data_IF_690001316000
#
_entry.id   IF_690001316000
#
_cell.length_a   1.000
_cell.length_b   1.000
_cell.length_c   1.000
_cell.angle_alpha   90.00
_cell.angle_beta   90.00
_cell.angle_gamma   90.00
#
_symmetry.space_group_name_H-M   'P 1'
#
loop_
_entity.id
_entity.type
_entity.pdbx_description
1 polymer ?
#
# COMPACT_ATOMS: atom_id res chain seq x y z
N UNK A 1 -10.20 -14.12 3.45
CA UNK A 1 -10.82 -14.10 4.56
C UNK A 1 -12.40 -13.90 3.47
N UNK A 2 -13.48 -14.51 4.38
CA UNK A 2 -14.57 -14.78 3.27
C UNK A 2 -15.29 -13.85 4.12
N UNK A 3 -15.36 -12.18 3.03
CA UNK A 3 -16.34 -11.14 3.50
C UNK A 3 -18.10 -11.82 3.67
N UNK A 4 -17.88 -11.65 5.29
CA UNK A 4 -18.95 -12.18 5.51
C UNK A 4 -20.79 -11.19 4.90
N UNK A 5 -20.29 -9.85 4.57
CA UNK A 5 -21.02 -9.21 4.26
C UNK A 5 -21.26 -8.58 2.70
N UNK A 6 -22.34 -9.04 2.17
CA UNK A 6 -22.37 -8.49 0.73
C UNK A 6 -22.08 -6.72 0.18
N UNK A 7 -21.97 -6.42 1.17
CA UNK A 7 -21.81 -4.46 1.51
C UNK A 7 -20.35 -4.43 1.68
N UNK A 8 -19.41 -5.34 2.53
CA UNK A 8 -18.53 -4.67 3.45
C UNK A 8 -17.52 -4.19 2.49
N UNK A 9 -17.35 -3.15 2.55
CA UNK A 9 -16.37 -2.50 1.95
C UNK A 9 -14.92 -2.95 1.75
N UNK A 10 -14.30 -3.92 0.87
CA UNK A 10 -13.47 -4.45 0.86
C UNK A 10 -11.53 -3.26 0.42
N UNK A 11 -10.54 -3.21 1.40
CA UNK A 11 -9.73 -2.28 1.57
C UNK A 11 -8.85 -3.30 0.27
N UNK A 12 -8.10 -3.29 -0.55
CA UNK A 12 -6.95 -3.70 -1.14
C UNK A 12 -5.91 -2.86 -0.41
N UNK A 13 -4.88 -3.65 -0.07
CA UNK A 13 -3.67 -3.26 0.48
C UNK A 13 -2.41 -3.68 -0.56
N UNK A 14 -1.67 -3.16 -1.05
CA UNK A 14 -0.55 -2.90 -1.86
C UNK A 14 0.75 -2.78 -0.50
N UNK A 15 1.59 -4.07 -1.41
CA UNK A 15 2.90 -3.95 -0.71
C UNK A 15 4.11 -2.70 -1.34
N UNK A 16 4.38 -1.64 -0.26
CA UNK A 16 4.91 -0.75 -0.74
C UNK A 16 6.42 -0.99 -1.13
N UNK A 17 7.02 -1.58 -0.72
CA UNK A 17 8.50 -2.08 -0.95
C UNK A 17 8.40 -3.08 -2.83
N UNK A 18 7.45 -3.54 -2.33
CA UNK A 18 7.52 -4.57 -3.74
C UNK A 18 6.96 -3.98 -5.39
N UNK A 19 5.79 -3.04 -4.71
CA UNK A 19 4.68 -2.28 -6.28
C UNK A 19 4.75 -1.17 -6.66
N UNK A 20 5.31 -0.31 -5.35
CA UNK A 20 5.07 0.79 -5.61
C UNK A 20 5.95 1.54 -6.78
N UNK A 21 5.91 2.38 -7.63
CA UNK A 21 7.12 3.03 -8.44
C UNK A 21 6.63 1.80 -9.81
N UNK A 22 6.43 0.75 -9.64
CA UNK A 22 6.31 -0.17 -10.57
C UNK A 22 5.02 -0.11 -11.42
N UNK A 23 4.92 -1.05 -12.29
CA UNK A 23 3.64 -1.06 -13.76
C UNK A 23 3.06 -2.19 -12.90
N UNK A 24 3.42 -3.26 -11.97
CA UNK A 24 2.49 -4.38 -10.99
C UNK A 24 1.56 -3.06 -10.56
N UNK A 25 2.45 -2.13 -9.71
CA UNK A 25 1.77 -0.99 -8.57
C UNK A 25 0.23 -0.35 -9.61
N UNK A 26 0.94 0.20 -10.11
CA UNK A 26 -0.16 1.00 -11.33
C UNK A 26 -1.25 -0.33 -11.54
N UNK A 27 -1.31 -1.67 -12.00
CA UNK A 27 -2.47 -2.54 -12.45
C UNK A 27 -3.30 -2.72 -11.38
N UNK A 28 -2.51 -2.71 -10.09
CA UNK A 28 -3.23 -3.12 -8.60
C UNK A 28 -4.31 -1.35 -8.67
N UNK A 29 -3.37 -0.10 -8.86
CA UNK A 29 -4.50 1.12 -8.92
C UNK A 29 -5.39 0.61 -9.88
N UNK A 30 -5.21 0.32 -11.28
CA UNK A 30 -6.56 0.30 -11.57
C UNK A 30 -7.33 -0.39 -11.49
N UNK A 31 -6.96 -1.97 -10.84
CA UNK A 31 -7.83 -3.06 -10.22
C UNK A 31 -8.61 -2.29 -9.11
N UNK A 32 -8.31 -1.44 -8.34
CA UNK A 32 -9.05 -0.73 -7.41
C UNK A 32 -10.52 0.33 -7.95
N UNK A 33 -9.64 1.24 -8.59
CA UNK A 33 -10.42 2.18 -9.38
C UNK A 33 -11.47 1.18 -10.09
N UNK A 34 -11.32 0.12 -11.03
CA UNK A 34 -12.32 -0.79 -11.48
C UNK A 34 -12.91 -1.21 -10.53
N UNK A 35 -12.85 -1.95 -9.88
CA UNK A 35 -14.32 -2.01 -8.99
C UNK A 35 -14.27 -0.97 -7.32
N UNK A 36 -14.18 -0.25 -7.42
CA UNK A 36 -14.06 1.21 -6.57
C UNK A 36 -14.05 0.77 -5.18
N UNK A 37 -12.85 -0.25 -4.96
CA UNK A 37 -12.40 -0.11 -3.90
C UNK A 37 -11.27 0.17 -3.57
N UNK A 38 -11.26 0.94 -2.30
CA UNK A 38 -10.06 1.59 -1.66
C UNK A 38 -8.83 1.25 -1.55
N UNK A 39 -7.99 1.33 -1.80
CA UNK A 39 -6.43 1.15 -2.08
C UNK A 39 -5.92 1.91 -0.86
N UNK A 40 -5.05 1.07 -0.24
CA UNK A 40 -3.46 1.30 0.73
C UNK A 40 -2.68 0.92 0.44
N UNK A 41 -1.47 1.50 0.52
CA UNK A 41 -0.04 1.01 0.78
C UNK A 41 0.40 0.27 1.99
N UNK A 42 1.15 -0.58 2.38
CA UNK A 42 2.27 -0.84 3.32
C UNK A 42 3.40 -1.01 3.37
N UNK A 43 3.87 -0.47 4.55
CA UNK A 43 5.20 -0.54 4.40
C UNK A 43 6.26 -1.65 4.64
N UNK A 44 5.14 -2.40 5.88
CA UNK A 44 5.33 -3.86 6.23
C UNK A 44 4.40 -5.03 5.24
N UNK A 45 4.51 -6.57 5.05
CA UNK A 45 3.67 -7.27 4.51
C UNK A 45 2.39 -7.75 5.87
N UNK A 46 2.10 -6.81 6.87
CA UNK A 46 0.96 -6.99 7.96
C UNK A 46 1.06 -8.21 8.35
N UNK A 47 2.03 -8.74 8.77
CA UNK A 47 2.53 -9.95 9.25
C UNK A 47 1.93 -11.34 8.33
N UNK A 48 2.17 -11.29 7.13
CA UNK A 48 1.92 -12.32 5.96
C UNK A 48 3.59 -13.11 5.91
N UNK A 49 3.96 -13.59 7.42
CA UNK A 49 5.19 -13.92 6.80
C UNK A 49 5.11 -15.54 5.98
N UNK A 50 5.74 -15.24 4.82
CA UNK A 50 5.36 -16.15 3.95
C UNK A 50 6.89 -17.12 4.74
N UNK A 51 6.38 -18.19 5.38
CA UNK A 51 7.37 -19.29 5.88
C UNK A 51 7.85 -19.88 4.20
N UNK A 52 9.23 -19.91 4.21
CA UNK A 52 9.58 -20.48 3.15
C UNK A 52 9.00 -22.09 3.30
N UNK A 53 8.30 -22.31 2.37
CA UNK A 53 8.31 -23.40 2.07
C UNK A 53 9.51 -24.00 1.62
N UNK A 54 9.71 -24.95 2.57
CA UNK A 54 11.12 -25.71 2.22
C UNK A 54 10.72 -26.92 1.29
N UNK A 55 10.77 -26.76 -0.28
CA UNK A 55 11.34 -27.30 -1.19
C UNK A 55 12.70 -27.99 -1.05
N UNK A 56 12.81 -28.90 -1.11
CA UNK A 56 14.62 -29.46 -0.52
C UNK A 56 15.07 -29.59 -2.19
N UNK A 57 15.05 -28.42 -3.25
CA UNK A 57 15.18 -28.42 -4.85
C UNK A 57 16.32 -27.50 -4.87
N UNK A 58 17.55 -27.37 -5.15
CA UNK A 58 18.73 -26.56 -5.40
C UNK A 58 19.30 -25.96 -6.39
N UNK A 59 18.02 -25.35 -7.23
CA UNK A 59 18.28 -24.54 -7.88
C UNK A 59 17.43 -23.12 -8.11
N UNK A 60 18.66 -22.29 -8.54
CA UNK A 60 18.40 -20.58 -8.45
C UNK A 60 18.00 -20.19 -7.59
N UNK A 61 19.35 -19.70 -7.17
CA UNK A 61 19.14 -17.93 -6.43
C UNK A 61 18.77 -16.99 -6.80
N UNK A 62 17.74 -17.16 -6.79
CA UNK A 62 16.96 -15.38 -6.78
C UNK A 62 16.96 -14.93 -5.39
N UNK A 63 18.01 -13.94 -5.16
CA UNK A 63 18.00 -13.36 -4.15
C UNK A 63 16.21 -12.56 -3.91
N UNK A 64 16.26 -12.96 -2.88
CA UNK A 64 14.63 -12.95 -1.70
C UNK A 64 15.29 -11.52 -1.46
N UNK A 65 15.24 -10.27 -1.37
CA UNK A 65 15.37 -9.09 -1.19
C UNK A 65 14.98 -9.11 0.48
N UNK A 66 16.10 -8.70 1.27
CA UNK A 66 15.79 -8.98 2.89
C UNK A 66 14.40 -8.77 3.11
N UNK A 67 14.23 -9.62 3.76
CA UNK A 67 12.70 -9.62 4.09
C UNK A 67 12.84 -8.66 5.89
N UNK A 68 12.77 -7.26 5.10
CA UNK A 68 12.60 -6.51 6.05
C UNK A 68 11.08 -6.20 7.22
N UNK A 69 10.92 -6.61 7.99
CA UNK A 69 9.99 -7.20 8.65
C UNK A 69 9.49 -5.34 9.15
N UNK A 70 8.37 -5.09 8.70
CA UNK A 70 8.04 -3.43 8.89
C UNK A 70 6.90 -3.75 9.90
N UNK A 71 6.62 -2.85 10.72
CA UNK A 71 5.39 -2.94 11.98
C UNK A 71 3.92 -2.63 10.78
N UNK A 72 3.04 -3.84 10.70
CA UNK A 72 2.24 -4.11 9.57
C UNK A 72 0.96 -3.20 9.91
N UNK A 73 1.03 -2.15 10.86
CA UNK A 73 0.14 -1.57 10.91
C UNK A 73 0.12 0.40 10.37
N UNK A 74 1.62 0.48 9.45
CA UNK A 74 1.65 1.48 9.18
C UNK A 74 1.29 1.22 7.47
N UNK A 75 -0.17 2.13 7.36
CA UNK A 75 -0.88 1.79 5.67
C UNK A 75 -1.14 3.35 5.83
N UNK A 76 -1.16 3.70 4.53
CA UNK A 76 -1.01 4.98 3.70
C UNK A 76 -1.96 5.05 2.59
N UNK A 77 -3.53 5.42 2.88
CA UNK A 77 -3.95 5.64 1.04
C UNK A 77 -3.28 5.98 -0.02
N UNK A 78 -4.40 5.49 -0.60
CA UNK A 78 -3.79 5.60 -2.71
C UNK A 78 -4.55 6.93 -2.65
N UNK A 79 -3.86 8.47 -2.55
CA UNK A 79 -4.43 9.61 -2.95
C UNK A 79 -5.50 9.74 -5.11
N UNK A 80 -4.82 8.59 -5.61
CA UNK A 80 -5.19 8.33 -6.62
C UNK A 80 -6.81 7.87 -7.19
N UNK A 81 -7.11 7.21 -6.19
CA UNK A 81 -8.30 6.26 -5.83
C UNK A 81 -9.55 6.34 -5.37
N UNK A 82 -10.66 6.14 -5.78
CA UNK A 82 -11.91 7.51 -4.82
C UNK A 82 -11.96 6.84 -3.45
N UNK A 83 -11.95 7.68 -2.61
CA UNK A 83 -12.29 7.82 -1.63
C UNK A 83 -13.92 7.73 -0.95
N UNK A 84 -14.84 7.99 -1.97
CA UNK A 84 -16.25 7.70 -1.64
C UNK A 84 -16.57 7.57 -0.39
N UNK A 85 -16.18 6.04 -0.55
CA UNK A 85 -16.29 5.34 0.65
C UNK A 85 -15.64 5.52 2.13
N UNK A 86 -14.99 6.38 2.42
CA UNK A 86 -13.68 6.60 3.24
C UNK A 86 -13.47 7.90 4.21
N UNK A 87 -14.00 8.01 5.21
CA UNK A 87 -13.62 9.27 6.36
C UNK A 87 -12.14 9.63 6.31
N UNK A 88 -11.75 9.71 4.73
CA UNK A 88 -10.28 10.45 4.73
C UNK A 88 -10.59 11.68 4.31
N UNK A 89 -8.97 12.51 4.96
CA UNK A 89 -9.39 13.91 4.08
C UNK A 89 -8.18 13.86 3.45
N UNK A 90 -8.07 14.01 2.17
CA UNK A 90 -7.36 13.97 1.36
C UNK A 90 -6.76 15.29 0.77
N UNK A 91 -5.70 15.95 1.50
CA UNK A 91 -4.87 17.32 0.64
C UNK A 91 -5.03 17.46 -0.75
N UNK A 92 -5.63 18.60 -1.14
CA UNK A 92 -5.43 18.76 -2.90
C UNK A 92 -3.88 18.50 -3.32
N UNK A 93 -2.56 18.70 -2.82
CA UNK A 93 -1.92 18.61 -3.00
C UNK A 93 -1.29 17.24 -3.22
N UNK A 94 -1.89 16.08 -2.21
CA UNK A 94 -1.07 15.07 -1.75
C UNK A 94 -1.10 13.75 -3.26
N UNK A 95 -2.29 14.11 -4.66
CA UNK A 95 -1.95 13.44 -5.54
C UNK A 95 -0.74 13.64 -6.24
N UNK A 96 -0.19 15.17 -5.88
CA UNK A 96 0.91 15.62 -7.02
C UNK A 96 2.11 15.28 -6.19
N UNK A 97 2.62 14.78 -5.04
CA UNK A 97 3.36 14.20 -4.02
C UNK A 97 3.46 13.20 -4.32
N UNK A 98 2.38 12.39 -4.17
CA UNK A 98 2.32 11.10 -4.55
C UNK A 98 2.51 10.51 -6.14
N UNK A 99 2.23 11.30 -6.58
CA UNK A 99 2.82 11.14 -8.03
C UNK A 99 4.06 11.69 -8.74
N UNK A 100 4.86 12.61 -7.73
CA UNK A 100 6.26 12.52 -7.81
C UNK A 100 7.25 11.66 -7.49
N UNK A 101 6.36 11.25 -6.05
CA UNK A 101 7.37 10.41 -5.66
C UNK A 101 7.37 9.08 -6.22
N UNK A 102 6.24 8.84 -6.70
CA UNK A 102 5.79 7.59 -7.76
C UNK A 102 6.96 7.31 -9.46
N UNK A 103 7.27 8.89 -9.64
CA UNK A 103 7.71 8.90 -10.67
C UNK A 103 9.76 8.93 -10.22
N UNK A 104 9.97 9.25 -9.55
CA UNK A 104 11.69 9.07 -8.65
C UNK A 104 11.75 7.59 -8.42
N UNK A 105 10.47 6.69 -7.91
CA UNK A 105 11.02 5.36 -7.60
C UNK A 105 11.19 4.74 -8.40
N UNK A 106 9.85 4.92 -9.49
CA UNK A 106 10.16 4.27 -11.10
C UNK A 106 11.33 4.50 -11.59
N UNK A 107 12.11 5.43 -11.65
CA UNK A 107 13.50 6.05 -12.39
C UNK A 107 14.20 5.54 -11.99
N UNK A 108 14.53 5.10 -10.23
CA UNK A 108 15.37 4.49 -9.44
C UNK A 108 15.34 2.52 -9.92
N UNK A 109 13.75 1.98 -9.90
CA UNK A 109 13.59 0.73 -10.22
C UNK A 109 14.11 0.40 -11.63
N UNK A 110 14.33 1.43 -12.80
CA UNK A 110 14.76 1.33 -13.81
C UNK A 110 15.94 1.09 -14.05
N UNK A 111 17.32 1.59 -13.32
CA UNK A 111 18.36 1.84 -13.29
C UNK A 111 18.71 0.57 -12.05
N UNK A 112 18.24 -0.01 -11.26
CA UNK A 112 18.37 -0.49 -10.28
C UNK A 112 17.16 -0.95 -9.52
N UNK A 113 16.88 -2.34 -9.81
CA UNK A 113 15.73 -3.09 -8.94
C UNK A 113 15.40 -3.54 -8.24
N UNK A 114 16.85 -3.75 -7.16
CA UNK A 114 17.56 -3.72 -5.80
C UNK A 114 17.14 -3.07 -4.83
N UNK A 115 16.02 -2.84 -4.02
CA UNK A 115 15.59 -1.42 -3.50
C UNK A 115 16.67 -1.61 -1.95
N UNK A 116 17.14 -0.65 -0.98
CA UNK A 116 17.73 -1.05 -0.03
C UNK A 116 16.28 -0.82 1.22
N UNK A 117 16.62 -1.08 2.12
CA UNK A 117 16.01 -0.69 3.58
C UNK A 117 15.75 0.15 3.96
N UNK A 118 16.44 1.00 3.74
CA UNK A 118 16.68 2.26 3.82
C UNK A 118 16.07 3.51 3.23
N UNK A 119 16.13 2.84 2.08
CA UNK A 119 15.80 3.59 0.81
C UNK A 119 14.22 3.79 0.47
N UNK A 120 13.73 2.51 0.99
CA UNK A 120 12.05 2.13 1.35
C UNK A 120 11.31 2.75 2.45
N UNK A 121 12.42 3.39 3.50
CA UNK A 121 12.09 3.51 4.66
C UNK A 121 12.15 5.72 4.52
N UNK A 122 12.83 5.65 3.80
CA UNK A 122 12.88 7.10 3.73
C UNK A 122 11.65 7.65 2.65
N UNK A 123 11.16 7.29 1.26
CA UNK A 123 10.35 7.12 0.85
C UNK A 123 8.85 7.01 1.26
N UNK A 124 9.09 6.11 2.19
CA UNK A 124 7.76 5.87 3.02
C UNK A 124 7.77 7.14 4.45
N UNK A 125 8.55 7.58 4.76
CA UNK A 125 8.30 9.38 5.58
C UNK A 125 8.56 10.29 4.34
N UNK A 126 8.63 10.11 3.81
CA UNK A 126 8.28 11.69 2.95
C UNK A 126 6.86 11.19 2.25
N UNK A 127 6.04 10.29 1.87
CA UNK A 127 4.71 9.73 1.59
C UNK A 127 3.74 9.97 3.26
N UNK A 128 4.36 9.69 4.04
CA UNK A 128 3.46 9.10 5.51
C UNK A 128 3.22 10.72 5.65
N UNK A 129 4.36 11.33 5.85
CA UNK A 129 4.11 13.06 5.74
C UNK A 129 3.56 13.98 5.16
N UNK A 130 2.52 13.32 4.20
CA UNK A 130 1.57 14.06 3.13
C UNK A 130 0.51 13.73 3.66
N UNK A 131 0.21 13.23 4.20
CA UNK A 131 -1.43 11.99 4.72
C UNK A 131 -1.44 12.33 5.63
N UNK A 132 -2.91 12.86 5.92
CA UNK A 132 -3.61 12.92 7.15
C UNK A 132 -4.24 11.36 7.63
N UNK A 133 -3.67 11.25 8.68
CA UNK A 133 -5.02 10.23 9.24
C UNK A 133 -6.17 9.90 9.03
N UNK A 134 -6.81 8.34 9.23
CA UNK A 134 -8.16 7.89 9.06
C UNK A 134 -8.56 8.65 10.50
N UNK A 135 -9.51 9.41 10.56
CA UNK A 135 -10.36 9.99 12.03
C UNK A 135 -10.44 8.72 12.47
N UNK A 136 -10.39 8.26 14.07
CA UNK A 136 -11.28 7.14 14.75
C UNK A 136 -12.57 7.29 14.33
N UNK A 137 -13.44 6.18 13.93
CA UNK A 137 -14.71 6.03 13.91
C UNK A 137 -14.55 6.07 15.59
N UNK A 138 -15.83 7.69 15.74
CA UNK A 138 -16.07 7.67 16.98
C UNK A 138 -17.53 6.84 17.25
N UNK A 139 -17.75 6.42 18.28
CA UNK A 139 -19.02 5.60 18.35
C UNK A 139 -20.24 6.32 18.30
N UNK A 140 -20.41 7.23 17.69
CA UNK A 140 -21.41 8.01 17.14
C UNK A 140 -21.30 8.02 15.68
N UNK A 141 -20.34 7.35 15.13
CA UNK A 141 -20.11 7.46 13.42
C UNK A 141 -21.18 5.99 12.97
N UNK A 142 -21.85 5.58 14.08
CA UNK A 142 -23.13 4.29 13.46
C UNK A 142 -24.12 4.77 13.94
N UNK A 143 -24.79 5.71 14.04
CA UNK A 143 -25.84 6.56 14.46
C UNK A 143 -26.66 7.38 13.14
N UNK A 144 -25.75 7.18 12.29
CA UNK A 144 -26.43 7.92 10.80
C UNK A 144 -27.51 6.80 10.04
N UNK A 145 -28.28 6.19 10.69
CA UNK A 145 -29.28 5.50 10.26
C UNK A 145 -30.91 5.10 10.99
N UNK A 146 -31.45 6.77 10.85
CA UNK A 146 -32.29 6.64 10.73
C UNK A 146 -33.38 8.00 10.44
#
# INVERSE_FOLDING_TARGET
GNPRFPGSISLLIGDFAALFGSDSGRDLQRLAKKHSLPLAWSLGTGGISVKPHHDPHPHHHHHNPSTVTYAGNQRIFDPTISHEYTNVIVPSSAEMHFEDLWATISQVLARNPILSAANVSSWWRTLAGTQVLMAPLKDSSCEAAD
#
